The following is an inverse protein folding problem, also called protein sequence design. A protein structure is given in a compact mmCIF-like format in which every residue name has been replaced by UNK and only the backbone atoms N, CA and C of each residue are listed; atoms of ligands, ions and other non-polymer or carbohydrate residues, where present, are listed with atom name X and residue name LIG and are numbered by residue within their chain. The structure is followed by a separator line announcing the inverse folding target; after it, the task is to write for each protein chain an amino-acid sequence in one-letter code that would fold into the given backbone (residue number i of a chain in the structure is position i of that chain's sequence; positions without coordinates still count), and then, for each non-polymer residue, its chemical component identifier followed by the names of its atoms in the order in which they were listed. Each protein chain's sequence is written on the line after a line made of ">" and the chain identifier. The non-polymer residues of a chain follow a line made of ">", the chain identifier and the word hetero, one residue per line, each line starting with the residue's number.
data_IF_141848640613
#
_entry.id   IF_141848640613
#
_cell.length_a   1.000
_cell.length_b   1.000
_cell.length_c   1.000
_cell.angle_alpha   90.00
_cell.angle_beta   90.00
_cell.angle_gamma   90.00
#
_symmetry.space_group_name_H-M   'P 1'
#
loop_
_entity.id
_entity.type
_entity.pdbx_description
1 polymer ?
#
# COMPACT_ATOMS: atom_id res chain seq x y z
N UNK A 1 46.79 -16.95 -4.57
CA UNK A 1 45.71 -17.52 -6.06
C UNK A 1 44.72 -17.57 -5.50
N UNK A 2 43.28 -17.34 -5.54
CA UNK A 2 42.09 -17.80 -4.41
C UNK A 2 41.54 -19.30 -5.72
N UNK A 3 41.33 -19.97 -4.94
CA UNK A 3 41.08 -21.34 -5.36
C UNK A 3 40.00 -21.19 -6.82
N UNK A 4 40.15 -21.95 -7.77
CA UNK A 4 38.91 -21.44 -8.60
C UNK A 4 37.40 -21.72 -8.29
N UNK A 5 37.45 -22.83 -7.11
CA UNK A 5 35.86 -23.47 -6.92
C UNK A 5 35.48 -22.09 -5.81
N UNK A 6 36.11 -20.99 -5.47
CA UNK A 6 35.44 -19.96 -4.21
C UNK A 6 35.17 -18.89 -5.37
N UNK A 7 35.33 -19.00 -6.46
CA UNK A 7 35.33 -17.75 -7.45
C UNK A 7 33.71 -18.38 -8.10
N UNK A 8 34.03 -19.47 -8.29
CA UNK A 8 32.33 -20.09 -9.01
C UNK A 8 31.27 -20.00 -7.67
N UNK A 9 31.61 -20.39 -6.88
CA UNK A 9 30.49 -19.83 -5.54
C UNK A 9 30.33 -18.66 -5.74
N UNK A 10 31.01 -17.86 -5.33
CA UNK A 10 30.54 -16.24 -5.22
C UNK A 10 29.49 -15.68 -6.34
N UNK A 11 30.35 -16.16 -7.94
CA UNK A 11 29.40 -16.05 -9.13
C UNK A 11 27.95 -16.35 -8.74
N UNK A 12 28.49 -18.20 -8.20
CA UNK A 12 26.20 -18.65 -8.36
C UNK A 12 25.70 -17.83 -7.19
N UNK A 13 25.72 -17.30 -6.15
CA UNK A 13 25.46 -16.57 -5.50
C UNK A 13 25.32 -15.44 -5.71
N UNK A 14 25.78 -14.59 -6.13
CA UNK A 14 25.59 -13.39 -6.96
C UNK A 14 24.43 -13.42 -8.24
N UNK A 15 24.39 -14.51 -8.55
CA UNK A 15 23.55 -14.89 -10.28
C UNK A 15 21.91 -15.34 -8.91
N UNK A 16 21.87 -15.90 -7.97
CA UNK A 16 20.94 -16.37 -7.25
C UNK A 16 20.35 -15.23 -6.53
N UNK A 17 21.13 -13.99 -6.15
CA UNK A 17 20.50 -13.18 -5.60
C UNK A 17 19.76 -11.87 -6.60
N UNK A 18 20.94 -11.67 -7.33
CA UNK A 18 20.33 -10.98 -8.30
C UNK A 18 18.81 -11.54 -9.24
N UNK A 19 18.71 -12.74 -9.38
CA UNK A 19 17.56 -13.41 -9.98
C UNK A 19 16.39 -13.70 -8.46
N UNK A 20 16.69 -13.11 -7.41
CA UNK A 20 16.06 -13.12 -6.05
C UNK A 20 14.95 -11.51 -6.12
N UNK A 21 16.48 -10.85 -6.43
CA UNK A 21 16.02 -9.28 -6.17
C UNK A 21 14.92 -9.20 -7.71
N UNK A 22 14.99 -9.45 -9.02
CA UNK A 22 14.25 -9.54 -10.08
C UNK A 22 12.71 -9.91 -9.65
N UNK A 23 12.48 -11.46 -8.81
CA UNK A 23 11.56 -11.81 -8.63
C UNK A 23 10.84 -10.67 -7.98
N UNK A 24 11.66 -10.62 -6.46
CA UNK A 24 11.16 -10.09 -5.27
C UNK A 24 10.55 -8.53 -5.59
N UNK A 25 10.94 -8.02 -6.68
CA UNK A 25 10.34 -6.46 -6.72
C UNK A 25 8.79 -6.82 -7.72
N UNK A 26 8.07 -7.83 -7.87
CA UNK A 26 6.91 -8.06 -8.62
C UNK A 26 5.40 -8.01 -8.01
N UNK A 27 5.70 -8.57 -6.41
CA UNK A 27 4.79 -8.22 -5.55
C UNK A 27 4.74 -7.18 -4.83
N UNK A 28 4.79 -5.86 -5.23
CA UNK A 28 3.90 -5.02 -4.96
C UNK A 28 3.91 -3.84 -5.86
N UNK A 29 2.93 -4.36 -7.14
CA UNK A 29 2.78 -3.97 -8.53
C UNK A 29 1.01 -4.57 -9.18
N UNK A 30 1.20 -5.78 -8.14
CA UNK A 30 0.20 -6.14 -8.91
C UNK A 30 -1.38 -5.68 -8.45
N UNK A 31 -1.41 -4.33 -8.83
CA UNK A 31 -2.56 -3.50 -8.55
C UNK A 31 -2.82 -2.58 -9.68
N UNK A 32 -2.26 -2.79 -10.99
CA UNK A 32 -2.04 -1.76 -12.07
C UNK A 32 -3.13 -1.85 -13.35
N UNK A 33 -3.24 -3.79 -13.21
CA UNK A 33 -3.84 -3.87 -14.62
C UNK A 33 -5.80 -4.55 -14.59
N UNK A 34 -6.09 -4.94 -13.43
CA UNK A 34 -7.35 -4.21 -12.37
C UNK A 34 -7.10 -3.41 -11.49
N UNK A 35 -7.55 -2.34 -11.77
CA UNK A 35 -7.07 -1.47 -10.47
C UNK A 35 -8.18 -1.81 -9.67
N UNK A 36 -7.82 -1.98 -8.15
CA UNK A 36 -8.67 -1.76 -7.07
C UNK A 36 -10.24 -1.08 -7.02
N UNK A 37 -11.32 -1.13 -7.73
CA UNK A 37 -12.39 -0.43 -7.56
C UNK A 37 -12.55 0.48 -7.00
N UNK A 38 -12.20 1.87 -7.79
CA UNK A 38 -11.71 2.99 -7.08
C UNK A 38 -13.06 3.80 -6.58
N UNK A 39 -13.70 3.71 -5.33
CA UNK A 39 -15.50 4.09 -5.12
C UNK A 39 -14.90 5.35 -4.58
N UNK A 40 -13.40 5.62 -4.67
CA UNK A 40 -14.00 7.34 -4.60
C UNK A 40 -14.14 7.96 -6.04
N UNK A 41 -13.95 7.44 -6.85
CA UNK A 41 -14.96 8.07 -8.43
C UNK A 41 -15.77 7.61 -9.16
N UNK A 42 -16.67 6.47 -8.41
CA UNK A 42 -18.03 5.85 -8.20
C UNK A 42 -18.87 7.13 -7.55
N UNK A 43 -18.15 7.00 -6.47
CA UNK A 43 -19.84 7.74 -5.25
C UNK A 43 -18.62 8.63 -4.63
N UNK A 44 -18.62 10.24 -5.11
CA UNK A 44 -18.74 11.61 -3.95
C UNK A 44 -18.99 11.23 -2.38
N UNK A 45 -19.64 10.59 -2.14
CA UNK A 45 -19.94 10.45 -0.81
C UNK A 45 -18.58 10.04 -0.04
N UNK A 46 -17.96 8.62 -0.83
CA UNK A 46 -16.99 7.99 -0.20
C UNK A 46 -16.10 8.78 -0.80
N UNK A 47 -15.81 9.73 -1.46
CA UNK A 47 -14.27 10.64 -1.62
C UNK A 47 -14.62 11.34 -0.89
N UNK A 48 -15.74 11.88 -0.30
CA UNK A 48 -15.84 13.11 0.49
C UNK A 48 -14.85 12.64 1.63
N UNK A 49 -15.67 11.26 2.46
CA UNK A 49 -15.17 10.89 3.67
C UNK A 49 -13.76 10.48 3.73
N UNK A 50 -13.09 9.69 2.25
CA UNK A 50 -11.72 9.47 2.27
C UNK A 50 -11.01 10.90 2.30
N UNK A 51 -11.21 11.61 1.53
CA UNK A 51 -10.80 13.17 1.71
C UNK A 51 -10.46 13.93 3.05
N UNK A 52 -11.33 13.56 3.84
CA UNK A 52 -11.87 14.16 5.01
C UNK A 52 -11.28 13.43 6.11
N UNK A 53 -11.00 12.25 5.75
CA UNK A 53 -10.15 11.39 6.65
C UNK A 53 -8.23 11.38 6.47
N UNK A 54 -8.39 11.73 5.54
CA UNK A 54 -6.27 11.70 4.92
C UNK A 54 -6.54 13.59 5.86
N UNK A 55 -6.66 14.39 5.36
CA UNK A 55 -6.84 15.71 6.46
C UNK A 55 -6.62 15.52 7.90
N UNK A 56 -7.43 14.64 8.51
CA UNK A 56 -7.34 14.81 10.01
C UNK A 56 -6.53 14.02 10.33
N UNK A 57 -6.07 13.03 9.60
CA UNK A 57 -4.61 12.04 10.09
C UNK A 57 -3.65 12.76 9.90
N UNK A 58 -3.82 13.66 8.55
CA UNK A 58 -2.07 14.17 8.16
C UNK A 58 -1.45 13.14 7.35
N UNK A 59 -2.32 12.34 6.62
CA UNK A 59 -0.98 10.92 6.29
C UNK A 59 -1.30 10.73 5.10
N UNK A 60 -0.68 10.48 4.03
CA UNK A 60 -0.82 10.40 2.70
C UNK A 60 -1.55 9.01 2.27
N UNK A 61 -1.18 8.05 2.79
CA UNK A 61 -1.18 7.13 2.29
C UNK A 61 -3.04 6.51 2.67
N UNK A 62 -3.57 7.55 3.42
CA UNK A 62 -4.77 6.81 4.18
C UNK A 62 -6.28 6.98 2.91
N UNK A 63 -5.79 8.18 2.19
CA UNK A 63 -6.48 8.55 0.91
C UNK A 63 -7.15 7.11 0.01
N UNK A 64 -5.68 6.88 -0.39
CA UNK A 64 -5.31 5.68 -1.29
C UNK A 64 -5.90 4.52 -0.62
N UNK A 65 -5.53 4.09 0.60
CA UNK A 65 -6.08 2.71 1.56
C UNK A 65 -7.50 2.51 1.65
N UNK A 66 -8.75 3.90 1.71
CA UNK A 66 -9.58 4.09 1.76
C UNK A 66 -10.68 4.46 0.95
N UNK A 67 -10.11 4.45 -0.70
CA UNK A 67 -10.68 4.17 -1.36
C UNK A 67 -10.80 3.41 -2.74
N UNK A 68 -9.75 2.64 -2.35
CA UNK A 68 -9.39 0.95 -2.65
C UNK A 68 -9.82 -0.11 -1.92
N UNK A 69 -10.40 0.51 -0.77
CA UNK A 69 -10.58 -0.77 0.06
C UNK A 69 -10.21 -1.73 1.17
N UNK A 70 -8.53 -0.98 1.69
CA UNK A 70 -7.31 -1.50 1.84
C UNK A 70 -7.69 -1.83 3.48
N UNK A 71 -7.24 -2.90 4.21
CA UNK A 71 -7.87 -2.88 5.81
C UNK A 71 -8.80 -2.39 6.38
N UNK A 72 -9.76 -2.47 5.66
CA UNK A 72 -10.87 -1.91 5.85
C UNK A 72 -10.99 -0.15 6.44
N UNK A 73 -10.01 0.64 5.48
CA UNK A 73 -9.66 1.90 6.17
C UNK A 73 -11.01 3.05 5.85
N UNK A 74 -12.14 2.33 4.95
CA UNK A 74 -13.37 3.12 5.01
C UNK A 74 -13.92 3.14 6.52
N UNK A 75 -14.21 1.85 6.58
CA UNK A 75 -14.85 2.07 7.83
C UNK A 75 -14.20 2.11 9.10
N UNK A 76 -13.04 2.16 9.55
CA UNK A 76 -11.82 3.01 10.05
C UNK A 76 -12.56 4.30 10.07
N UNK A 77 -12.26 4.85 8.66
CA UNK A 77 -12.38 6.31 8.31
C UNK A 77 -13.19 7.14 8.80
N UNK A 78 -14.95 6.51 8.47
CA UNK A 78 -16.00 6.81 8.81
C UNK A 78 -16.37 6.92 11.04
N UNK A 79 -15.99 6.11 11.16
CA UNK A 79 -15.36 5.82 13.06
C UNK A 79 -14.77 7.15 13.15
N UNK A 80 -13.52 7.50 12.30
CA UNK A 80 -12.41 8.43 12.98
C UNK A 80 -13.10 9.95 12.80
N UNK A 81 -13.52 9.58 11.75
CA UNK A 81 -14.62 11.19 10.95
C UNK A 81 -15.57 12.18 12.07
N UNK A 82 -16.28 10.83 12.83
CA UNK A 82 -16.91 11.12 13.85
C UNK A 82 -16.58 11.27 15.26
N UNK A 83 -15.76 11.05 15.18
CA UNK A 83 -15.11 10.45 16.69
C UNK A 83 -14.78 12.17 16.77
N UNK A 84 -15.10 12.06 18.74
CA UNK A 84 -15.51 13.87 18.97
C UNK A 84 -16.69 14.95 18.42
N UNK A 85 -17.66 14.28 17.74
CA UNK A 85 -18.79 14.71 17.17
C UNK A 85 -19.48 15.04 18.43
N UNK A 86 -19.45 14.19 19.51
CA UNK A 86 -20.15 14.60 20.86
C UNK A 86 -20.17 15.99 21.32
N UNK A 87 -21.17 16.67 21.69
CA UNK A 87 -21.12 17.97 22.36
C UNK A 87 -20.53 17.10 23.79
N UNK A 88 -19.78 17.91 24.34
CA UNK A 88 -19.78 17.75 25.72
C UNK A 88 -20.86 18.01 26.24
N UNK A 89 -22.31 17.56 26.83
CA UNK A 89 -22.72 17.63 27.70
C UNK A 89 -22.75 17.80 29.24
#
# INVERSE_FOLDING_TARGET
>A
MPSPLLVFCTIMLVNLCLWQIALGRELHMETIIAGPRDECKENEHVETLCQTCAKRTKSNIVYPMCCFGQEEAKEWCDRYTKYGRHPLK
#
